data_IF_056758311178
#
_entry.id   IF_056758311178
#
_cell.length_a   1.000
_cell.length_b   1.000
_cell.length_c   1.000
_cell.angle_alpha   90.00
_cell.angle_beta   90.00
_cell.angle_gamma   90.00
#
_symmetry.space_group_name_H-M   'P 1'
#
loop_
_entity.id
_entity.type
_entity.pdbx_description
1 polymer ?
#
# COMPACT_ATOMS: atom_id res chain seq x y z
N UNK A 1 -26.56 -31.98 -13.34
CA UNK A 1 -26.70 -30.29 -14.01
C UNK A 1 -27.09 -30.70 -15.20
N UNK A 2 -28.17 -29.53 -15.50
CA UNK A 2 -28.99 -29.46 -16.73
C UNK A 2 -28.51 -29.36 -17.93
N UNK A 3 -29.10 -29.76 -19.28
CA UNK A 3 -28.07 -29.67 -20.64
C UNK A 3 -28.02 -28.03 -21.16
N UNK A 4 -28.69 -26.66 -19.97
CA UNK A 4 -29.08 -25.55 -20.29
C UNK A 4 -27.37 -24.46 -19.91
N UNK A 5 -26.21 -25.52 -19.13
CA UNK A 5 -25.23 -24.45 -18.88
C UNK A 5 -23.72 -25.17 -19.84
N UNK A 6 -23.68 -25.30 -20.87
CA UNK A 6 -23.61 -25.81 -22.70
C UNK A 6 -23.25 -24.22 -23.38
N UNK A 7 -22.61 -23.51 -23.13
CA UNK A 7 -22.40 -22.10 -23.67
C UNK A 7 -21.64 -22.71 -24.70
N UNK A 8 -22.31 -22.75 -26.06
CA UNK A 8 -21.80 -22.71 -27.55
C UNK A 8 -20.42 -22.05 -27.43
N UNK A 9 -18.91 -22.79 -28.25
CA UNK A 9 -17.96 -21.90 -28.72
C UNK A 9 -18.01 -20.95 -29.39
N UNK A 10 -19.18 -20.60 -30.32
CA UNK A 10 -19.08 -19.25 -31.04
C UNK A 10 -20.09 -18.37 -29.78
N UNK A 11 -20.32 -18.74 -28.43
CA UNK A 11 -20.45 -17.01 -28.01
C UNK A 11 -18.73 -16.90 -26.64
N UNK A 12 -17.90 -17.85 -27.60
CA UNK A 12 -16.70 -17.68 -26.54
C UNK A 12 -15.52 -16.75 -27.23
N UNK A 13 -16.28 -17.16 -29.16
CA UNK A 13 -15.07 -16.15 -29.89
C UNK A 13 -15.85 -14.72 -29.96
N UNK A 14 -17.63 -14.47 -29.33
CA UNK A 14 -17.19 -12.79 -29.85
C UNK A 14 -16.59 -12.00 -29.03
N UNK A 15 -16.16 -10.88 -29.31
CA UNK A 15 -15.89 -9.89 -28.53
C UNK A 15 -16.61 -8.80 -28.09
N UNK A 16 -16.59 -8.81 -26.86
CA UNK A 16 -16.54 -7.66 -26.22
C UNK A 16 -15.36 -6.41 -27.33
N UNK A 17 -16.24 -5.67 -27.21
CA UNK A 17 -15.41 -4.29 -28.40
C UNK A 17 -14.54 -3.81 -27.71
N UNK A 18 -13.11 -4.39 -27.52
CA UNK A 18 -11.63 -3.53 -26.26
C UNK A 18 -10.37 -4.03 -27.20
N UNK A 19 -10.14 -4.58 -28.16
CA UNK A 19 -8.98 -5.44 -28.14
C UNK A 19 -9.64 -5.21 -30.34
N UNK A 20 -8.98 -4.04 -30.64
CA UNK A 20 -8.96 -3.59 -32.14
C UNK A 20 -8.31 -2.33 -32.51
N UNK A 21 -6.89 -2.62 -32.73
CA UNK A 21 -6.49 -1.47 -33.39
C UNK A 21 -6.22 -2.04 -34.92
N UNK A 22 -6.81 -0.45 -35.60
CA UNK A 22 -7.16 -1.10 -36.83
C UNK A 22 -7.15 -1.54 -37.97
N UNK A 23 -5.92 -2.03 -37.96
CA UNK A 23 -5.04 -2.74 -38.86
C UNK A 23 -5.15 -3.92 -38.95
N UNK A 24 -5.19 -4.81 -38.16
CA UNK A 24 -5.79 -6.59 -37.92
C UNK A 24 -7.45 -6.49 -38.36
N UNK A 25 -8.44 -5.59 -37.78
CA UNK A 25 -9.50 -5.65 -37.94
C UNK A 25 -10.25 -6.31 -39.50
N UNK A 26 -9.54 -6.17 -40.41
CA UNK A 26 -10.09 -6.36 -42.40
C UNK A 26 -9.76 -7.72 -42.31
N UNK A 27 -8.58 -8.55 -42.00
CA UNK A 27 -8.46 -9.61 -42.27
C UNK A 27 -9.07 -10.73 -41.30
N UNK A 28 -8.92 -10.32 -39.95
CA UNK A 28 -9.86 -11.09 -39.15
C UNK A 28 -11.39 -11.29 -39.06
N UNK A 29 -12.00 -10.09 -39.31
CA UNK A 29 -13.15 -9.81 -39.56
C UNK A 29 -14.17 -10.82 -40.66
N UNK A 30 -13.58 -10.94 -41.92
CA UNK A 30 -14.09 -12.48 -42.74
C UNK A 30 -13.44 -13.15 -41.95
N UNK A 31 -12.42 -13.83 -41.34
CA UNK A 31 -12.75 -15.45 -41.03
C UNK A 31 -13.06 -15.45 -39.58
N UNK A 32 -13.58 -14.62 -38.92
CA UNK A 32 -14.61 -14.88 -37.98
C UNK A 32 -16.00 -15.18 -38.08
N UNK A 33 -16.76 -14.79 -38.67
CA UNK A 33 -18.12 -15.01 -39.49
C UNK A 33 -17.35 -16.51 -40.28
N UNK A 34 -16.47 -17.01 -40.94
CA UNK A 34 -16.52 -18.28 -41.23
C UNK A 34 -16.20 -19.53 -39.85
N UNK A 35 -15.58 -18.75 -38.76
CA UNK A 35 -15.17 -20.15 -38.12
C UNK A 35 -16.25 -19.78 -37.18
N UNK A 36 -17.29 -18.57 -36.87
CA UNK A 36 -18.28 -18.90 -36.37
C UNK A 36 -19.03 -19.84 -36.87
N UNK A 37 -19.68 -19.71 -38.14
CA UNK A 37 -20.93 -20.59 -39.15
C UNK A 37 -20.13 -21.99 -38.61
N UNK A 38 -18.77 -22.28 -38.93
CA UNK A 38 -18.17 -24.11 -38.70
C UNK A 38 -18.40 -24.40 -37.44
N UNK A 39 -18.46 -23.58 -36.10
CA UNK A 39 -18.70 -23.65 -34.54
C UNK A 39 -20.20 -23.69 -34.63
N UNK A 40 -20.73 -23.28 -35.25
CA UNK A 40 -22.63 -23.29 -34.77
C UNK A 40 -23.15 -24.50 -35.78
N UNK A 41 -22.51 -24.68 -36.84
CA UNK A 41 -22.30 -26.09 -37.24
C UNK A 41 -21.98 -26.90 -36.33
N UNK A 42 -21.05 -27.06 -35.94
CA UNK A 42 -20.45 -28.25 -35.05
C UNK A 42 -21.66 -28.08 -33.77
N UNK A 43 -21.74 -27.17 -32.89
CA UNK A 43 -22.82 -27.71 -31.88
C UNK A 43 -24.55 -27.77 -32.16
N UNK A 44 -25.05 -27.19 -33.40
CA UNK A 44 -26.17 -28.00 -33.40
C UNK A 44 -25.90 -29.21 -33.76
N UNK A 45 -24.99 -30.04 -34.60
CA UNK A 45 -24.31 -31.64 -34.22
C UNK A 45 -24.16 -31.94 -33.24
N UNK A 46 -23.80 -31.34 -32.39
CA UNK A 46 -23.49 -31.89 -30.86
C UNK A 46 -24.87 -31.95 -30.13
N UNK A 47 -26.04 -30.81 -30.29
CA UNK A 47 -27.26 -31.23 -29.55
C UNK A 47 -28.42 -31.94 -30.10
N UNK A 48 -27.70 -32.46 -31.63
CA UNK A 48 -28.88 -33.11 -32.29
C UNK A 48 -28.57 -34.74 -31.66
N UNK A 49 -30.15 -35.58 -31.60
CA UNK A 49 -30.34 -36.62 -31.28
C UNK A 49 -29.65 -37.46 -32.05
N UNK A 50 -29.27 -39.04 -32.01
CA UNK A 50 -28.61 -39.28 -33.03
C UNK A 50 -29.67 -40.46 -33.73
N UNK A 51 -29.90 -40.42 -34.65
CA UNK A 51 -30.53 -41.19 -35.95
C UNK A 51 -30.85 -42.23 -34.88
N UNK A 52 -32.27 -43.01 -34.43
CA UNK A 52 -32.27 -44.34 -33.93
C UNK A 52 -32.39 -44.90 -34.75
N UNK A 53 -31.30 -45.77 -35.10
CA UNK A 53 -31.39 -47.35 -35.86
C UNK A 53 -31.66 -48.39 -35.10
N UNK A 54 -32.39 -49.00 -35.59
CA UNK A 54 -32.46 -50.26 -34.98
C UNK A 54 -31.60 -51.48 -34.64
N UNK A 55 -30.89 -50.81 -35.64
CA UNK A 55 -29.50 -52.61 -35.74
C UNK A 55 -28.54 -51.59 -34.39
N UNK A 56 -28.64 -50.46 -33.69
CA UNK A 56 -27.65 -50.25 -32.82
C UNK A 56 -27.86 -51.02 -31.65
N UNK A 57 -29.21 -50.82 -31.37
CA UNK A 57 -30.12 -51.50 -30.45
C UNK A 57 -29.44 -53.40 -30.01
N UNK A 58 -29.23 -54.12 -31.18
CA UNK A 58 -29.38 -54.88 -31.45
C UNK A 58 -27.72 -55.93 -30.99
N UNK A 59 -26.43 -54.70 -31.95
CA UNK A 59 -25.34 -55.10 -30.81
C UNK A 59 -25.10 -54.13 -29.58
N UNK A 60 -25.87 -53.41 -29.00
CA UNK A 60 -25.61 -53.47 -27.46
C UNK A 60 -26.06 -54.77 -26.87
N UNK A 61 -27.26 -55.57 -27.26
CA UNK A 61 -27.15 -56.39 -26.63
C UNK A 61 -26.33 -57.40 -26.85
N UNK A 62 -25.56 -57.43 -27.85
CA UNK A 62 -24.29 -58.23 -27.95
C UNK A 62 -23.22 -58.03 -27.12
N UNK A 63 -23.14 -56.74 -26.87
CA UNK A 63 -21.98 -55.95 -25.88
C UNK A 63 -22.21 -55.91 -24.63
N UNK A 64 -23.41 -56.57 -24.09
CA UNK A 64 -23.66 -56.00 -22.47
C UNK A 64 -23.17 -56.36 -21.52
N UNK A 65 -22.32 -57.54 -21.70
CA UNK A 65 -21.18 -58.05 -20.39
C UNK A 65 -20.02 -57.13 -20.42
N UNK A 66 -19.30 -56.57 -21.57
CA UNK A 66 -18.25 -55.65 -21.52
C UNK A 66 -18.53 -54.58 -21.53
N UNK A 67 -19.98 -53.82 -22.04
CA UNK A 67 -20.04 -52.50 -22.33
C UNK A 67 -19.42 -51.50 -21.13
N UNK A 68 -19.27 -51.62 -20.16
CA UNK A 68 -18.09 -50.79 -18.89
C UNK A 68 -16.86 -50.68 -19.98
N UNK A 69 -16.20 -51.77 -20.25
CA UNK A 69 -15.08 -52.10 -21.23
C UNK A 69 -14.77 -50.99 -21.91
N UNK A 70 -16.12 -51.34 -23.21
CA UNK A 70 -15.95 -50.76 -24.17
C UNK A 70 -16.31 -49.21 -24.60
N UNK A 71 -17.00 -48.69 -23.42
CA UNK A 71 -17.44 -47.44 -23.32
C UNK A 71 -16.26 -46.54 -22.65
N UNK A 72 -15.31 -47.18 -21.85
CA UNK A 72 -13.88 -46.83 -21.39
C UNK A 72 -13.05 -46.37 -22.52
N UNK A 73 -12.64 -47.52 -23.22
CA UNK A 73 -11.40 -48.01 -24.34
C UNK A 73 -12.01 -46.38 -25.31
N UNK A 74 -13.35 -46.37 -25.74
CA UNK A 74 -14.04 -45.27 -26.57
C UNK A 74 -13.66 -43.84 -26.04
N UNK A 75 -13.73 -43.66 -24.88
CA UNK A 75 -13.32 -42.33 -23.91
C UNK A 75 -11.67 -42.30 -24.05
N UNK A 76 -10.87 -43.31 -23.97
CA UNK A 76 -9.69 -43.29 -24.24
C UNK A 76 -8.82 -43.05 -25.62
N UNK A 77 -9.82 -44.02 -26.67
CA UNK A 77 -9.23 -44.29 -28.16
C UNK A 77 -9.29 -42.54 -28.37
N UNK A 78 -10.34 -42.13 -27.69
CA UNK A 78 -10.65 -40.44 -28.40
C UNK A 78 -9.53 -39.62 -28.13
N UNK A 79 -8.88 -39.88 -27.21
CA UNK A 79 -7.51 -39.32 -26.05
C UNK A 79 -6.27 -39.44 -27.73
N UNK A 80 -6.17 -40.53 -28.09
CA UNK A 80 -5.07 -40.89 -28.77
C UNK A 80 -5.36 -40.00 -30.29
N UNK A 81 -6.36 -40.24 -31.09
CA UNK A 81 -6.77 -39.69 -31.85
C UNK A 81 -6.51 -38.10 -32.18
N UNK A 82 -5.81 -37.69 -33.59
CA UNK A 82 -5.93 -36.43 -33.91
C UNK A 82 -6.77 -35.80 -34.80
N UNK A 83 -7.61 -36.51 -35.31
CA UNK A 83 -8.49 -35.85 -36.52
C UNK A 83 -9.79 -35.96 -35.45
N UNK A 84 -10.55 -34.48 -35.37
CA UNK A 84 -11.91 -34.08 -34.81
C UNK A 84 -12.76 -34.63 -35.54
N UNK A 85 -12.94 -35.12 -36.21
CA UNK A 85 -13.88 -36.23 -37.44
C UNK A 85 -14.24 -37.53 -36.61
N UNK A 86 -12.99 -38.08 -36.41
CA UNK A 86 -12.75 -39.74 -35.61
C UNK A 86 -13.01 -39.41 -33.94
N UNK A 87 -12.33 -38.39 -33.55
CA UNK A 87 -12.66 -38.07 -31.89
C UNK A 87 -14.08 -38.29 -31.52
N UNK A 88 -14.70 -36.96 -32.44
CA UNK A 88 -16.39 -37.05 -32.02
C UNK A 88 -16.91 -38.33 -32.12
N UNK A 89 -16.71 -39.10 -33.39
CA UNK A 89 -17.43 -40.46 -33.38
C UNK A 89 -17.19 -41.65 -32.49
N UNK A 90 -15.90 -41.42 -31.75
CA UNK A 90 -15.76 -42.07 -30.42
C UNK A 90 -16.74 -41.67 -29.01
N UNK A 91 -16.43 -40.33 -29.40
CA UNK A 91 -16.87 -39.76 -28.25
C UNK A 91 -18.66 -39.84 -27.89
N UNK A 92 -18.60 -39.47 -29.24
CA UNK A 92 -20.36 -40.24 -29.69
C UNK A 92 -20.64 -41.60 -29.03
N UNK A 93 -19.90 -42.72 -29.42
CA UNK A 93 -20.28 -43.61 -29.52
C UNK A 93 -19.89 -44.13 -27.85
N UNK A 94 -19.48 -43.78 -26.76
CA UNK A 94 -19.12 -43.39 -26.10
C UNK A 94 -20.39 -43.02 -24.65
N UNK A 95 -21.02 -42.12 -25.48
CA UNK A 95 -22.07 -41.34 -24.91
C UNK A 95 -23.34 -41.75 -24.88
N UNK A 96 -23.39 -42.96 -26.28
CA UNK A 96 -24.68 -43.60 -26.46
C UNK A 96 -24.65 -45.15 -25.61
N UNK A 97 -23.20 -45.78 -25.67
CA UNK A 97 -23.16 -46.69 -24.45
C UNK A 97 -22.97 -46.47 -22.96
N UNK A 98 -23.27 -45.16 -22.77
CA UNK A 98 -22.93 -44.55 -21.14
C UNK A 98 -24.60 -44.75 -20.89
N UNK A 99 -25.93 -44.03 -21.94
CA UNK A 99 -27.36 -44.25 -21.51
C UNK A 99 -27.84 -45.66 -21.38
N UNK A 100 -27.26 -46.93 -21.82
CA UNK A 100 -27.55 -48.12 -21.25
C UNK A 100 -27.15 -49.16 -20.19
N UNK A 101 -26.42 -48.17 -19.64
CA UNK A 101 -25.31 -48.95 -18.00
C UNK A 101 -26.01 -47.86 -17.04
N UNK A 102 -26.19 -48.62 -16.66
CA UNK A 102 -26.33 -47.80 -14.63
C UNK A 102 -24.88 -47.99 -13.71
N UNK A 103 -25.33 -46.75 -13.15
CA UNK A 103 -24.35 -46.05 -12.18
C UNK A 103 -22.70 -46.26 -13.04
N UNK A 104 -22.20 -45.81 -13.64
CA UNK A 104 -21.22 -45.14 -14.88
C UNK A 104 -21.12 -43.80 -14.02
N UNK A 105 -19.89 -43.32 -13.59
CA UNK A 105 -18.89 -42.56 -13.55
C UNK A 105 -18.99 -41.66 -14.81
N UNK A 106 -19.60 -40.66 -14.81
CA UNK A 106 -19.51 -39.60 -15.83
C UNK A 106 -18.02 -38.30 -15.80
N UNK A 107 -17.65 -38.84 -14.79
CA UNK A 107 -16.44 -37.96 -14.55
C UNK A 107 -15.14 -37.87 -15.70
N UNK A 108 -14.91 -39.58 -16.08
CA UNK A 108 -13.98 -39.57 -16.97
C UNK A 108 -14.20 -39.05 -18.42
N UNK A 109 -15.18 -39.53 -18.54
CA UNK A 109 -16.13 -38.76 -20.14
C UNK A 109 -15.82 -37.06 -20.43
N UNK A 110 -16.43 -36.42 -19.14
CA UNK A 110 -16.87 -35.60 -19.28
C UNK A 110 -15.10 -34.49 -18.99
N UNK A 111 -14.22 -35.23 -18.18
CA UNK A 111 -13.02 -34.46 -17.98
C UNK A 111 -12.26 -35.43 -19.75
N UNK A 112 -12.51 -36.17 -20.11
CA UNK A 112 -12.05 -36.10 -22.14
C UNK A 112 -12.57 -35.35 -23.04
N UNK A 113 -13.48 -34.74 -22.86
CA UNK A 113 -13.85 -33.60 -23.77
C UNK A 113 -13.55 -32.66 -23.45
N UNK A 114 -13.39 -32.09 -22.26
CA UNK A 114 -12.92 -31.19 -21.91
C UNK A 114 -11.32 -30.82 -22.49
N UNK A 115 -10.36 -32.28 -22.41
CA UNK A 115 -9.13 -32.03 -22.43
C UNK A 115 -9.09 -32.18 -24.17
N UNK A 116 -9.67 -33.15 -25.04
CA UNK A 116 -9.81 -32.71 -25.99
C UNK A 116 -10.00 -31.42 -27.01
N UNK A 117 -11.17 -30.69 -26.37
CA UNK A 117 -11.81 -29.30 -26.40
C UNK A 117 -9.98 -28.27 -26.45
N UNK A 118 -9.32 -28.14 -25.19
CA UNK A 118 -7.93 -27.96 -25.19
C UNK A 118 -6.97 -28.33 -26.26
N UNK A 119 -7.02 -29.43 -26.45
CA UNK A 119 -6.03 -30.07 -27.45
C UNK A 119 -6.16 -30.23 -28.78
N UNK A 120 -7.54 -29.33 -29.39
CA UNK A 120 -7.63 -29.83 -30.37
C UNK A 120 -7.80 -27.92 -30.90
N UNK A 121 -8.59 -27.34 -30.13
CA UNK A 121 -7.41 -25.84 -29.84
C UNK A 121 -6.24 -25.61 -30.13
N UNK A 122 -5.53 -25.90 -29.55
CA UNK A 122 -3.86 -25.72 -29.58
C UNK A 122 -3.45 -26.58 -30.48
N UNK A 123 -3.76 -27.78 -31.04
CA UNK A 123 -3.24 -28.58 -31.99
C UNK A 123 -3.79 -27.79 -33.66
N UNK A 124 -4.69 -26.88 -33.82
CA UNK A 124 -4.95 -26.19 -34.50
C UNK A 124 -3.68 -25.41 -35.41
N UNK A 125 -3.84 -25.75 -37.27
CA UNK A 125 -2.37 -25.50 -37.88
C UNK A 125 -2.33 -24.05 -37.50
N UNK A 126 -2.80 -22.77 -37.09
CA UNK A 126 -2.69 -22.21 -37.30
C UNK A 126 -1.90 -21.65 -35.74
N UNK A 127 -1.89 -22.45 -34.64
CA UNK A 127 -1.20 -22.40 -33.48
C UNK A 127 -0.14 -23.46 -33.66
N UNK A 128 -0.04 -24.34 -34.06
CA UNK A 128 0.80 -25.49 -34.34
C UNK A 128 1.73 -25.85 -33.13
N UNK A 129 1.07 -26.17 -32.17
CA UNK A 129 1.63 -27.29 -30.91
C UNK A 129 0.76 -28.80 -30.72
N UNK A 130 1.75 -29.47 -31.81
CA UNK A 130 0.78 -30.80 -31.73
C UNK A 130 1.22 -31.93 -30.52
N UNK A 131 0.38 -31.14 -29.28
CA UNK A 131 0.47 -32.31 -28.00
C UNK A 131 -0.30 -33.63 -28.04
N UNK A 132 -0.03 -34.98 -27.73
CA UNK A 132 -0.50 -36.24 -27.20
C UNK A 132 -1.10 -35.62 -26.13
N UNK A 133 -2.16 -36.57 -26.24
CA UNK A 133 -2.60 -36.81 -24.52
C UNK A 133 -1.98 -37.16 -23.53
N UNK A 134 -1.13 -37.87 -23.55
CA UNK A 134 -0.10 -38.95 -22.63
C UNK A 134 0.97 -37.38 -22.11
N UNK A 135 1.08 -36.42 -23.08
CA UNK A 135 1.60 -35.24 -22.49
C UNK A 135 1.15 -33.98 -22.09
N UNK A 136 -0.25 -34.20 -22.40
CA UNK A 136 -0.91 -33.28 -21.84
C UNK A 136 -1.89 -33.77 -20.72
N UNK A 137 -1.37 -34.93 -19.53
CA UNK A 137 -2.12 -34.88 -18.35
C UNK A 137 -3.19 -33.52 -17.40
N UNK A 138 -4.59 -33.83 -18.05
CA UNK A 138 -5.35 -33.30 -16.69
C UNK A 138 -5.66 -33.90 -15.19
N UNK A 139 -4.98 -35.14 -15.13
CA UNK A 139 -4.70 -35.47 -13.79
C UNK A 139 -3.90 -35.41 -12.96
N UNK A 140 -3.39 -34.27 -11.72
CA UNK A 140 -2.02 -34.33 -11.56
C UNK A 140 -2.19 -35.54 -10.28
N UNK A 141 -1.65 -37.04 -10.72
CA UNK A 141 -1.33 -37.98 -9.62
C UNK A 141 0.38 -37.43 -8.63
N UNK A 142 0.70 -37.54 -7.71
CA UNK A 142 1.23 -37.23 -7.33
C UNK A 142 2.81 -37.55 -7.98
N UNK A 143 3.30 -39.16 -9.08
CA UNK A 143 3.71 -38.99 -9.89
C UNK A 143 4.55 -38.04 -10.88
N UNK A 144 3.43 -37.94 -11.36
CA UNK A 144 3.20 -37.56 -13.05
C UNK A 144 3.55 -35.66 -13.06
N UNK A 145 4.22 -35.33 -11.49
CA UNK A 145 4.69 -33.74 -11.52
C UNK A 145 5.56 -33.61 -12.00
N UNK A 146 6.58 -35.01 -12.08
CA UNK A 146 7.85 -34.67 -12.61
C UNK A 146 8.57 -34.69 -13.89
N UNK A 147 7.91 -35.28 -14.63
CA UNK A 147 8.07 -35.44 -16.32
C UNK A 147 7.38 -34.83 -17.61
N UNK A 148 5.96 -34.35 -17.22
CA UNK A 148 5.00 -33.99 -18.46
C UNK A 148 5.17 -32.46 -18.02
N UNK A 149 4.23 -31.79 -19.46
CA UNK A 149 3.56 -30.41 -19.30
C UNK A 149 2.40 -30.03 -18.50
N UNK A 150 2.99 -29.28 -17.60
CA UNK A 150 1.41 -29.41 -16.74
C UNK A 150 0.92 -27.96 -17.12
N UNK A 151 -0.37 -27.66 -17.03
CA UNK A 151 -1.18 -27.01 -17.51
C UNK A 151 -0.71 -25.83 -17.29
N UNK A 152 -0.13 -25.04 -16.59
CA UNK A 152 0.85 -24.02 -16.45
C UNK A 152 1.80 -23.62 -17.31
N UNK A 153 2.67 -24.67 -18.03
CA UNK A 153 3.28 -24.46 -18.78
C UNK A 153 3.26 -24.81 -20.10
N UNK A 154 1.83 -25.20 -20.27
CA UNK A 154 1.02 -25.12 -22.03
C UNK A 154 0.63 -23.54 -21.81
N UNK A 155 0.15 -22.67 -20.56
CA UNK A 155 0.01 -21.34 -20.87
C UNK A 155 1.15 -20.35 -21.46
N UNK A 156 2.61 -21.07 -20.25
CA UNK A 156 2.87 -20.25 -20.50
C UNK A 156 4.07 -20.16 -21.83
N UNK A 157 3.74 -21.34 -22.10
CA UNK A 157 4.50 -21.47 -24.19
C UNK A 157 3.74 -20.87 -25.12
N UNK A 158 2.08 -20.79 -24.64
CA UNK A 158 1.34 -20.26 -25.61
C UNK A 158 1.64 -18.68 -25.28
N UNK A 159 2.02 -17.86 -23.84
CA UNK A 159 2.23 -16.77 -23.68
C UNK A 159 3.38 -16.34 -24.41
N UNK A 160 4.49 -17.23 -24.26
CA UNK A 160 5.80 -16.67 -25.28
C UNK A 160 5.54 -16.65 -26.68
N UNK A 161 4.55 -17.99 -27.05
CA UNK A 161 4.29 -17.35 -28.69
C UNK A 161 3.36 -16.71 -28.65
N UNK A 162 3.00 -15.47 -28.13
CA UNK A 162 1.87 -14.85 -28.35
C UNK A 162 0.85 -14.96 -28.48
N UNK A 163 0.09 -16.27 -28.28
CA UNK A 163 -1.40 -16.33 -28.27
C UNK A 163 -1.49 -16.34 -26.95
N UNK A 164 -2.01 -14.70 -26.52
CA UNK A 164 -2.56 -14.13 -25.03
C UNK A 164 -3.90 -14.73 -25.08
N UNK A 165 -4.44 -14.36 -26.44
CA UNK A 165 -6.34 -14.35 -26.14
C UNK A 165 -6.67 -16.27 -26.13
N UNK A 166 -5.84 -17.09 -26.55
CA UNK A 166 -6.10 -18.01 -26.84
C UNK A 166 -5.71 -18.46 -24.92
N UNK A 167 -4.77 -18.69 -24.44
CA UNK A 167 -4.38 -18.84 -23.20
C UNK A 167 -5.68 -18.48 -22.46
N UNK A 168 -6.10 -16.94 -22.36
CA UNK A 168 -7.03 -16.85 -21.20
C UNK A 168 -8.27 -17.14 -21.23
N UNK A 169 -8.49 -17.78 -22.66
CA UNK A 169 -9.97 -18.58 -22.94
C UNK A 169 -9.57 -19.86 -22.79
N UNK A 170 -8.21 -20.03 -22.93
CA UNK A 170 -8.25 -22.12 -22.08
C UNK A 170 -8.03 -21.47 -20.31
N UNK A 171 -7.52 -20.68 -19.66
CA UNK A 171 -7.57 -20.33 -18.43
C UNK A 171 -9.00 -20.35 -18.17
N UNK A 172 -9.78 -19.56 -18.48
CA UNK A 172 -11.39 -19.71 -18.29
C UNK A 172 -11.95 -20.50 -18.61
N UNK A 173 -12.19 -21.54 -19.01
CA UNK A 173 -12.43 -22.57 -19.62
C UNK A 173 -12.54 -23.76 -18.52
N UNK A 174 -10.87 -23.75 -18.62
CA UNK A 174 -10.43 -24.67 -17.15
C UNK A 174 -10.85 -24.78 -15.51
N UNK A 175 -11.33 -22.92 -15.75
CA UNK A 175 -11.91 -22.22 -14.73
C UNK A 175 -11.06 -21.77 -13.25
N UNK A 176 -9.80 -22.18 -13.88
CA UNK A 176 -8.52 -21.72 -12.87
C UNK A 176 -9.33 -20.20 -12.10
N UNK A 177 -8.43 -20.49 -11.16
CA UNK A 177 -8.29 -18.70 -9.94
C UNK A 177 -7.44 -17.27 -11.07
N UNK A 178 -8.37 -16.36 -10.98
CA UNK A 178 -8.25 -15.47 -12.06
C UNK A 178 -6.53 -15.06 -11.70
N UNK A 179 -6.14 -14.81 -10.64
CA UNK A 179 -4.47 -14.51 -9.97
C UNK A 179 -4.00 -15.27 -10.80
N UNK A 180 -3.99 -16.50 -10.62
CA UNK A 180 -3.19 -17.43 -11.82
C UNK A 180 -3.16 -17.68 -13.18
N UNK A 181 -4.43 -17.67 -13.55
CA UNK A 181 -4.53 -17.55 -15.18
C UNK A 181 -4.62 -16.26 -15.94
N UNK A 182 -5.89 -15.40 -15.86
CA UNK A 182 -6.60 -14.52 -16.66
C UNK A 182 -5.38 -13.51 -16.48
N UNK A 183 -4.85 -12.80 -14.70
CA UNK A 183 -4.32 -11.92 -14.16
C UNK A 183 -2.85 -12.06 -14.97
N UNK A 184 -2.14 -12.97 -14.76
CA UNK A 184 -0.90 -13.35 -14.99
C UNK A 184 -0.56 -13.24 -16.54
N UNK A 185 -1.16 -14.24 -17.48
CA UNK A 185 -1.19 -13.38 -18.58
C UNK A 185 -1.62 -12.10 -19.60
N UNK A 186 -2.07 -11.36 -18.60
CA UNK A 186 -2.28 -10.32 -18.75
C UNK A 186 -0.99 -9.38 -18.52
N UNK A 187 -0.54 -9.84 -17.39
CA UNK A 187 0.54 -9.16 -16.73
C UNK A 187 1.61 -9.42 -17.77
N UNK A 188 2.04 -10.84 -18.66
CA UNK A 188 2.73 -10.86 -19.77
C UNK A 188 2.81 -9.82 -20.55
N UNK A 189 1.24 -10.17 -21.29
CA UNK A 189 1.21 -9.35 -22.28
C UNK A 189 1.38 -7.68 -22.16
N UNK A 190 0.85 -7.25 -20.74
CA UNK A 190 1.30 -5.68 -20.34
C UNK A 190 3.29 -5.96 -20.44
N UNK A 191 3.64 -6.67 -20.41
CA UNK A 191 5.29 -6.14 -20.36
C UNK A 191 5.79 -6.34 -21.81
N UNK A 192 4.83 -7.36 -22.74
CA UNK A 192 5.22 -7.77 -23.65
C UNK A 192 4.64 -6.28 -24.85
N UNK A 193 4.01 -5.34 -24.63
CA UNK A 193 3.16 -3.86 -24.93
C UNK A 193 4.56 -3.43 -24.79
N UNK A 194 4.89 -3.06 -23.53
CA UNK A 194 5.58 -1.92 -22.72
C UNK A 194 6.95 -2.08 -23.69
N UNK A 195 7.39 -3.63 -23.94
CA UNK A 195 8.57 -3.62 -24.86
C UNK A 195 8.20 -2.78 -26.47
N UNK A 196 7.24 -2.56 -26.78
CA UNK A 196 6.93 -2.59 -27.90
C UNK A 196 7.20 -0.94 -28.56
N UNK A 197 8.81 -1.01 -28.52
CA UNK A 197 9.58 0.59 -29.05
C UNK A 197 8.63 1.56 -30.23
N UNK A 198 7.81 1.33 -30.58
CA UNK A 198 7.49 1.98 -32.00
C UNK A 198 6.23 2.21 -31.39
N UNK A 199 5.52 1.81 -30.53
CA UNK A 199 3.84 2.67 -30.26
C UNK A 199 4.01 3.85 -29.18
N UNK A 200 3.00 4.75 -29.51
CA UNK A 200 2.98 6.05 -28.67
C UNK A 200 2.32 5.42 -26.83
N UNK A 201 3.54 6.29 -26.09
CA UNK A 201 3.48 5.89 -24.57
C UNK A 201 2.14 6.20 -24.04
N UNK A 202 0.91 7.26 -24.43
CA UNK A 202 -0.24 7.39 -24.01
C UNK A 202 -0.87 6.29 -24.87
N UNK A 203 -1.12 6.10 -25.56
CA UNK A 203 -1.76 4.99 -26.12
C UNK A 203 -1.92 3.83 -25.89
N UNK A 204 -0.42 3.55 -25.64
CA UNK A 204 -0.04 2.27 -24.49
C UNK A 204 -0.31 2.32 -22.80
N UNK A 205 -0.48 3.12 -22.44
CA UNK A 205 -0.58 3.52 -21.40
C UNK A 205 -2.33 3.16 -20.93
N UNK A 206 -2.45 3.99 -21.98
CA UNK A 206 -4.96 4.09 -21.88
C UNK A 206 -5.16 1.83 -22.41
N UNK A 207 -4.10 1.53 -23.26
CA UNK A 207 -4.84 0.24 -23.53
C UNK A 207 -4.48 -0.84 -23.06
N UNK A 208 -3.61 -0.25 -22.44
CA UNK A 208 -2.89 -1.67 -20.81
C UNK A 208 -4.25 -1.13 -19.91
N UNK A 209 -4.36 0.08 -18.98
CA UNK A 209 -5.52 0.47 -18.18
C UNK A 209 -6.59 -0.04 -18.78
N UNK A 210 -7.35 -0.17 -19.77
CA UNK A 210 -8.53 -0.48 -20.20
C UNK A 210 -8.71 -2.09 -20.04
N UNK A 211 -7.45 -2.68 -20.61
CA UNK A 211 -7.67 -4.37 -20.37
C UNK A 211 -7.12 -4.82 -19.17
N UNK A 212 -6.14 -3.76 -17.98
CA UNK A 212 -6.08 -4.75 -16.63
C UNK A 212 -6.98 -3.93 -16.10
N UNK A 213 -7.61 -2.83 -16.04
CA UNK A 213 -8.81 -1.90 -15.33
C UNK A 213 -8.68 -2.26 -13.96
N UNK A 214 -9.68 -2.70 -12.97
CA UNK A 214 -8.87 -2.83 -11.66
C UNK A 214 -8.85 -4.37 -11.36
N UNK A 215 -8.27 -5.77 -12.19
CA UNK A 215 -8.46 -7.02 -12.12
C UNK A 215 -7.75 -7.31 -11.18
N UNK A 216 -7.96 -8.29 -10.43
CA UNK A 216 -7.61 -8.92 -8.92
C UNK A 216 -6.08 -9.76 -9.19
N UNK A 217 -5.22 -9.18 -8.61
CA UNK A 217 -3.77 -10.00 -8.59
C UNK A 217 -2.98 -9.54 -9.82
N UNK A 218 -3.14 -8.05 -10.40
CA UNK A 218 -2.40 -7.40 -11.21
C UNK A 218 -1.71 -6.13 -10.99
N UNK A 219 -0.07 -6.87 -10.35
CA UNK A 219 0.01 -5.18 -9.73
C UNK A 219 0.94 -4.39 -10.85
N UNK A 220 0.33 -3.57 -11.46
CA UNK A 220 1.03 -2.21 -12.42
C UNK A 220 2.43 -1.67 -12.24
N UNK A 221 2.71 -1.63 -11.13
CA UNK A 221 4.25 -1.76 -10.67
C UNK A 221 5.57 -2.88 -11.22
N UNK A 222 5.01 -3.86 -11.35
CA UNK A 222 5.61 -4.52 -11.82
C UNK A 222 5.72 -4.47 -13.49
N UNK A 223 4.79 -3.99 -13.87
CA UNK A 223 4.67 -3.75 -15.42
C UNK A 223 5.97 -2.24 -15.60
N UNK A 224 5.43 -1.08 -14.76
CA UNK A 224 5.98 0.00 -14.36
C UNK A 224 7.52 -0.17 -14.54
N UNK A 225 8.27 -1.34 -13.75
CA UNK A 225 9.59 -1.57 -13.66
C UNK A 225 10.29 -1.95 -15.04
N UNK A 226 8.76 -3.02 -15.19
CA UNK A 226 9.81 -3.39 -17.08
C UNK A 226 9.75 -2.47 -17.97
N UNK A 227 8.82 -1.48 -17.80
CA UNK A 227 9.14 -0.21 -18.66
C UNK A 227 10.00 0.56 -18.36
N UNK A 228 10.69 0.65 -17.07
CA UNK A 228 11.71 1.55 -16.59
C UNK A 228 13.23 0.50 -17.24
N UNK A 229 12.89 -0.32 -17.04
CA UNK A 229 14.15 -1.75 -17.39
C UNK A 229 14.21 -1.31 -18.77
N UNK A 230 13.42 -0.86 -20.07
CA UNK A 230 13.24 -0.78 -21.00
C UNK A 230 13.45 0.65 -22.10
N UNK A 231 14.02 1.39 -20.57
CA UNK A 231 14.42 3.02 -20.94
C UNK A 231 12.83 3.48 -21.00
N UNK A 232 11.65 3.16 -21.36
CA UNK A 232 10.60 3.95 -21.30
C UNK A 232 10.42 4.60 -19.79
N UNK A 233 10.71 5.42 -19.26
CA UNK A 233 10.61 6.27 -18.04
C UNK A 233 9.53 7.22 -17.68
N UNK A 234 8.96 8.13 -18.80
CA UNK A 234 7.60 8.54 -18.60
C UNK A 234 6.54 7.53 -19.36
N UNK A 235 6.45 6.72 -19.61
CA UNK A 235 5.60 5.50 -19.72
C UNK A 235 5.39 4.61 -18.39
N UNK A 236 6.54 4.47 -17.67
CA UNK A 236 6.75 4.10 -16.19
C UNK A 236 6.29 4.58 -15.04
N UNK A 237 6.45 6.19 -15.26
CA UNK A 237 5.38 7.04 -14.74
C UNK A 237 4.03 7.55 -15.04
N UNK A 238 3.85 7.25 -16.06
CA UNK A 238 1.79 6.94 -16.31
C UNK A 238 1.29 5.59 -16.14
N UNK A 239 2.03 4.75 -16.10
CA UNK A 239 1.54 3.39 -15.68
C UNK A 239 1.49 3.05 -14.30
N UNK A 240 2.31 3.98 -13.36
CA UNK A 240 2.22 3.82 -11.65
C UNK A 240 1.30 4.51 -11.31
N UNK A 241 0.55 5.73 -11.81
CA UNK A 241 -0.49 6.35 -11.44
C UNK A 241 -1.81 5.37 -11.21
N UNK A 242 -1.94 4.35 -12.45
CA UNK A 242 -2.81 3.29 -12.12
C UNK A 242 -2.50 2.40 -10.95
N UNK A 243 -1.88 2.59 -10.09
CA UNK A 243 -0.88 1.43 -9.54
C UNK A 243 -1.93 1.98 -7.64
N UNK A 244 -3.11 1.40 -6.92
CA UNK A 244 -3.78 2.12 -5.55
C UNK A 244 -2.66 2.01 -4.90
N UNK A 245 -2.12 1.23 -4.52
CA UNK A 245 -1.01 1.06 -3.39
C UNK A 245 -0.12 1.79 -3.60
N UNK A 246 0.43 3.55 -2.24
CA UNK A 246 1.13 4.37 -2.52
C UNK A 246 2.59 3.53 -1.95
N UNK A 247 2.57 2.59 -1.24
CA UNK A 247 3.77 1.67 -0.63
C UNK A 247 4.41 0.89 -1.83
N UNK A 248 3.61 0.43 -2.85
CA UNK A 248 4.34 -0.05 -4.09
C UNK A 248 4.93 1.63 -5.38
N UNK A 249 4.00 2.49 -4.95
CA UNK A 249 3.70 3.74 -6.27
C UNK A 249 5.77 4.47 -5.75
N UNK A 250 5.98 5.31 -4.51
CA UNK A 250 7.05 5.63 -3.92
C UNK A 250 8.16 5.36 -4.38
N UNK A 251 8.48 3.94 -3.94
CA UNK A 251 10.02 3.65 -4.02
C UNK A 251 10.35 3.17 -5.71
N UNK A 252 9.40 3.26 -6.64
CA UNK A 252 9.33 3.15 -7.67
C UNK A 252 9.65 4.76 -8.35
N UNK A 253 9.04 5.46 -8.34
CA UNK A 253 9.29 6.96 -8.89
C UNK A 253 10.50 7.63 -7.75
N UNK A 254 11.11 7.11 -6.89
CA UNK A 254 12.36 7.08 -6.29
C UNK A 254 13.40 6.50 -7.12
N UNK A 255 13.08 5.68 -7.91
CA UNK A 255 14.10 4.81 -8.46
C UNK A 255 14.31 5.19 -9.94
N UNK A 256 12.92 5.93 -10.16
CA UNK A 256 13.20 6.64 -11.48
C UNK A 256 13.76 7.78 -11.35
N UNK A 257 13.47 8.79 -10.21
CA UNK A 257 14.48 9.99 -10.13
C UNK A 257 13.04 11.28 -9.99
N UNK A 258 11.69 10.84 -9.58
CA UNK A 258 10.84 11.37 -9.62
C UNK A 258 10.82 11.69 -7.90
N UNK A 259 11.45 12.71 -7.62
CA UNK A 259 11.42 12.84 -6.42
C UNK A 259 10.50 13.64 -5.83
N UNK A 260 9.89 14.79 -6.45
CA UNK A 260 8.81 15.14 -5.93
C UNK A 260 7.13 15.05 -6.29
N UNK A 261 7.45 14.32 -7.08
CA UNK A 261 5.98 13.44 -7.33
C UNK A 261 5.79 12.20 -6.89
N UNK A 262 7.16 11.67 -5.88
CA UNK A 262 7.34 10.85 -5.12
C UNK A 262 6.70 11.29 -3.60
N UNK A 263 7.34 12.18 -3.13
CA UNK A 263 6.93 12.78 -2.11
C UNK A 263 5.71 13.47 -1.88
N UNK A 264 4.95 13.82 -2.56
CA UNK A 264 3.01 14.13 -2.77
C UNK A 264 2.50 13.26 -2.85
N UNK A 265 2.46 11.77 -3.56
CA UNK A 265 2.36 10.93 -3.42
C UNK A 265 2.05 9.75 -2.13
N UNK A 266 3.33 10.39 -1.03
CA UNK A 266 4.10 9.88 -0.05
C UNK A 266 2.82 10.83 1.31
N UNK A 267 2.51 12.02 0.60
CA UNK A 267 2.10 12.93 1.53
C UNK A 267 0.16 12.14 1.72
N UNK A 268 0.17 12.45 0.43
CA UNK A 268 -1.32 11.68 -0.03
C UNK A 268 -1.99 10.72 0.51
N UNK A 269 -0.86 9.42 0.61
CA UNK A 269 -0.98 8.19 1.42
C UNK A 269 -1.79 8.09 3.28
N UNK A 270 -1.27 9.69 3.52
CA UNK A 270 -1.06 9.62 4.89
C UNK A 270 0.20 8.40 5.78
N UNK A 271 0.76 7.75 5.38
CA UNK A 271 1.89 7.09 5.69
C UNK A 271 2.89 7.93 5.77
N UNK A 272 3.01 7.90 7.26
CA UNK A 272 4.72 8.67 8.33
C UNK A 272 6.24 8.08 7.68
N UNK A 273 6.15 6.85 7.62
CA UNK A 273 7.01 6.23 7.11
C UNK A 273 7.52 6.18 5.55
N UNK A 274 6.53 6.42 5.06
CA UNK A 274 7.02 6.48 3.63
C UNK A 274 7.18 7.46 2.96
N UNK A 275 6.19 8.73 3.75
CA UNK A 275 7.42 10.11 4.29
C UNK A 275 8.34 10.46 4.67
N UNK A 276 8.50 9.80 5.53
CA UNK A 276 10.23 9.52 6.03
C UNK A 276 11.38 9.11 5.31
N UNK A 277 10.95 7.82 4.33
CA UNK A 277 11.54 7.22 3.60
C UNK A 277 12.05 8.58 2.66
N UNK A 278 10.77 9.24 1.61
CA UNK A 278 11.24 9.96 0.84
C UNK A 278 12.02 11.42 0.82
N UNK A 279 11.64 11.43 2.39
CA UNK A 279 12.51 12.75 3.18
C UNK A 279 14.08 12.62 3.38
N UNK A 280 14.38 11.46 3.63
CA UNK A 280 15.78 10.87 4.20
C UNK A 280 16.23 10.81 2.41
N UNK A 281 15.82 10.17 1.19
CA UNK A 281 16.54 9.96 0.36
C UNK A 281 16.75 10.96 -0.41
N UNK A 282 15.60 12.31 -0.27
CA UNK A 282 15.93 13.61 -0.93
C UNK A 282 16.90 14.20 -0.36
N UNK A 283 16.95 14.49 1.35
CA UNK A 283 18.23 14.75 2.06
C UNK A 283 19.65 14.01 1.35
N UNK A 284 19.66 12.82 1.05
CA UNK A 284 20.74 12.42 0.61
C UNK A 284 21.52 12.67 -0.63
N UNK A 285 20.68 12.82 -1.49
CA UNK A 285 20.65 12.77 -3.09
C UNK A 285 21.00 14.26 -3.19
N UNK A 286 19.95 15.35 -2.16
CA UNK A 286 20.32 16.56 -2.89
C UNK A 286 20.65 17.28 -2.15
N UNK A 287 21.43 18.88 -2.61
CA UNK A 287 22.21 19.96 -1.75
C UNK A 287 21.23 20.45 -0.52
N UNK A 288 21.56 20.37 0.71
CA UNK A 288 20.18 20.79 1.51
C UNK A 288 19.71 22.15 1.34
N UNK A 289 20.47 23.14 0.82
CA UNK A 289 19.67 24.24 0.73
C UNK A 289 18.72 23.89 -0.51
N UNK A 290 18.35 23.35 -1.28
CA UNK A 290 17.43 23.19 -2.35
C UNK A 290 16.33 22.20 -1.65
N UNK A 291 17.15 20.71 -0.53
CA UNK A 291 16.17 19.92 -0.05
C UNK A 291 14.93 20.98 0.93
N UNK A 292 15.55 22.00 1.79
CA UNK A 292 14.67 23.09 2.62
C UNK A 292 13.87 23.92 1.54
N UNK A 293 14.45 24.30 0.82
CA UNK A 293 13.65 25.12 -0.16
C UNK A 293 12.21 24.17 -0.85
N UNK A 294 12.43 23.13 -0.76
CA UNK A 294 11.32 22.15 -1.77
C UNK A 294 10.93 21.67 -0.54
N UNK A 295 10.84 21.05 0.72
CA UNK A 295 9.97 20.84 1.70
C UNK A 295 9.35 21.97 2.52
N UNK A 296 9.66 23.03 2.10
CA UNK A 296 9.01 24.22 2.81
C UNK A 296 7.74 24.62 1.61
N UNK A 297 7.28 24.13 0.79
CA UNK A 297 6.25 24.08 -0.23
C UNK A 297 5.49 23.12 0.48
N UNK A 298 5.45 21.96 1.19
CA UNK A 298 5.34 21.00 1.77
C UNK A 298 5.12 21.08 3.35
N UNK A 299 3.74 21.47 3.58
CA UNK A 299 4.28 22.13 5.68
C UNK A 299 4.30 20.58 6.33
N UNK A 300 3.04 19.40 5.80
CA UNK A 300 2.99 18.19 6.34
C UNK A 300 4.72 17.13 6.59
N UNK A 301 5.68 17.46 5.55
CA UNK A 301 6.63 17.19 5.34
C UNK A 301 7.80 17.96 6.13
N UNK A 302 7.42 19.01 6.10
CA UNK A 302 8.35 19.85 6.73
C UNK A 302 7.73 20.00 8.13
N UNK A 303 7.03 19.80 8.41
CA UNK A 303 7.11 19.11 10.20
C UNK A 303 7.27 17.91 11.06
N UNK A 304 7.15 17.19 10.25
CA UNK A 304 7.42 15.75 10.16
C UNK A 304 9.52 15.72 10.01
N UNK A 305 9.64 16.84 9.38
CA UNK A 305 11.27 16.52 8.87
C UNK A 305 11.41 17.42 10.44
N UNK A 306 10.81 18.61 11.04
CA UNK A 306 11.28 19.37 12.31
C UNK A 306 11.15 18.25 13.08
N UNK A 307 10.12 16.93 13.40
CA UNK A 307 10.06 16.55 14.01
C UNK A 307 11.49 15.31 14.01
N UNK A 308 11.94 14.65 12.90
CA UNK A 308 13.27 14.11 12.84
C UNK A 308 14.60 14.90 13.57
N UNK A 309 14.58 16.07 12.85
CA UNK A 309 15.99 16.96 13.54
C UNK A 309 16.06 17.15 14.99
N UNK A 310 14.37 17.00 15.66
CA UNK A 310 15.18 16.99 17.16
C UNK A 310 15.54 15.85 17.88
N UNK A 311 15.22 14.93 17.20
CA UNK A 311 15.93 13.51 17.61
C UNK A 311 17.37 13.35 17.58
N UNK A 312 17.44 13.27 16.01
CA UNK A 312 18.47 13.14 15.34
C UNK A 312 20.19 14.28 15.44
N UNK A 313 19.19 15.54 14.94
CA UNK A 313 20.40 16.75 15.08
C UNK A 313 19.49 18.09 15.27
N UNK A 314 19.74 18.52 16.52
CA UNK A 314 19.35 19.77 17.07
C UNK A 314 20.32 20.71 16.32
N UNK A 315 21.49 20.66 16.16
CA UNK A 315 22.07 22.12 15.04
C UNK A 315 21.17 22.36 13.73
N UNK A 316 21.01 21.56 13.00
CA UNK A 316 20.65 21.78 11.37
C UNK A 316 18.42 22.30 12.34
N UNK A 317 18.23 21.68 13.00
CA UNK A 317 16.81 22.40 13.33
C UNK A 317 17.44 23.73 13.52
N UNK A 318 18.28 24.35 14.65
CA UNK A 318 18.72 25.51 14.63
C UNK A 318 18.57 26.53 13.57
N UNK A 319 19.33 25.81 12.86
CA UNK A 319 19.56 26.59 11.42
C UNK A 319 17.83 26.75 10.50
N UNK A 320 17.41 25.63 10.43
CA UNK A 320 15.96 25.84 9.86
C UNK A 320 15.62 27.24 10.51
N UNK A 321 15.25 27.40 11.79
CA UNK A 321 14.53 28.79 12.32
C UNK A 321 15.00 29.51 12.37
N UNK A 322 16.32 30.02 12.06
CA UNK A 322 16.95 30.88 11.43
C UNK A 322 16.97 31.42 10.32
N UNK A 323 16.91 30.31 9.24
CA UNK A 323 15.98 30.57 7.93
C UNK A 323 14.83 30.95 7.65
N UNK A 324 13.97 30.79 8.09
CA UNK A 324 12.15 31.11 8.48
C UNK A 324 12.27 31.87 9.24
N UNK A 325 12.96 32.20 9.74
CA UNK A 325 12.81 33.74 10.30
C UNK A 325 11.61 34.00 11.79
N UNK A 326 12.34 32.22 12.13
CA UNK A 326 11.35 31.70 13.08
C UNK A 326 11.87 32.03 14.73
N UNK A 327 11.76 33.27 15.26
CA UNK A 327 12.02 33.15 16.28
C UNK A 327 11.48 32.74 17.55
N UNK A 328 10.19 32.61 17.89
CA UNK A 328 8.95 32.22 18.49
C UNK A 328 9.46 30.88 18.74
N UNK A 329 9.90 29.97 17.86
CA UNK A 329 10.46 28.54 17.41
C UNK A 329 11.81 28.21 18.40
N UNK A 330 12.50 29.68 17.57
CA UNK A 330 14.13 29.33 18.24
C UNK A 330 13.94 29.67 19.45
N UNK A 331 13.72 30.21 20.29
CA UNK A 331 13.14 31.07 21.73
C UNK A 331 12.59 29.90 22.59
N UNK A 332 11.83 29.05 22.38
CA UNK A 332 11.32 28.31 23.05
C UNK A 332 12.49 26.92 22.70
N UNK A 333 13.36 26.67 21.75
CA UNK A 333 14.12 25.90 21.86
C UNK A 333 15.31 25.99 22.77
N UNK A 334 15.71 27.36 22.69
CA UNK A 334 17.05 27.53 23.85
C UNK A 334 16.38 27.48 25.43
N UNK A 335 15.00 27.46 25.38
CA UNK A 335 14.47 27.58 27.05
C UNK A 335 14.28 26.04 27.24
N UNK A 336 14.27 25.57 26.57
CA UNK A 336 14.29 23.58 26.74
C UNK A 336 15.67 23.03 26.73
N UNK A 337 16.30 23.32 25.84
CA UNK A 337 17.74 23.76 25.80
C UNK A 337 18.50 23.37 27.86
N UNK A 338 17.99 25.01 28.07
CA UNK A 338 18.29 25.67 29.47
C UNK A 338 17.88 24.97 30.64
N UNK A 339 16.97 23.74 30.19
CA UNK A 339 16.20 22.72 31.14
C UNK A 339 17.17 20.82 31.40
N UNK A 340 17.97 21.41 30.12
CA UNK A 340 18.51 19.80 29.72
C UNK A 340 19.99 19.64 30.72
N UNK A 341 19.94 18.53 31.43
CA UNK A 341 20.90 18.42 32.52
C UNK A 341 22.11 18.51 31.51
N UNK A 342 22.14 17.63 29.96
CA UNK A 342 23.14 17.35 29.51
C UNK A 342 23.72 18.57 28.59
N UNK A 343 23.06 20.00 28.77
CA UNK A 343 23.62 20.96 28.08
C UNK A 343 24.81 21.26 28.98
N UNK A 344 25.83 21.81 27.40
CA UNK A 344 26.86 22.45 28.18
C UNK A 344 26.95 24.37 28.82
N UNK A 345 26.13 24.36 28.29
CA UNK A 345 26.10 26.26 28.63
C UNK A 345 24.84 26.30 30.06
N UNK A 346 25.47 27.28 30.54
CA UNK A 346 25.20 27.73 31.63
C UNK A 346 23.19 28.06 31.38
N UNK A 347 22.34 27.67 32.28
CA UNK A 347 20.88 28.27 32.25
C UNK A 347 20.86 28.99 32.02
N UNK A 348 21.43 30.57 32.79
CA UNK A 348 21.54 31.82 32.43
C UNK A 348 22.00 32.41 30.79
N UNK A 349 22.41 31.71 30.26
CA UNK A 349 22.90 32.21 28.87
C UNK A 349 22.18 31.40 28.14
N UNK A 350 21.60 30.53 27.99
CA UNK A 350 20.54 29.67 27.48
C UNK A 350 18.95 30.93 27.65
N UNK A 351 18.82 30.92 28.95
CA UNK A 351 17.97 31.94 28.58
C UNK A 351 17.91 33.11 28.35
N UNK A 352 19.41 33.84 28.15
CA UNK A 352 19.61 35.12 27.50
C UNK A 352 19.13 35.10 25.92
N UNK A 353 19.57 34.10 25.59
CA UNK A 353 19.64 34.00 23.95
C UNK A 353 18.25 33.47 23.55
N UNK A 354 17.47 32.69 24.44
CA UNK A 354 15.70 32.62 24.50
C UNK A 354 15.14 34.18 24.70
N UNK A 355 15.59 35.41 25.61
CA UNK A 355 14.69 36.48 25.83
C UNK A 355 15.16 36.96 24.25
N UNK A 356 16.25 37.57 23.91
CA UNK A 356 16.97 37.93 22.61
C UNK A 356 16.07 37.35 21.53
N UNK A 357 15.78 35.91 21.56
CA UNK A 357 15.18 35.71 20.55
C UNK A 357 13.46 35.97 20.27
N UNK A 358 12.73 35.90 21.71
CA UNK A 358 11.74 36.82 21.35
C UNK A 358 11.33 38.02 21.57
N UNK A 359 12.33 38.92 21.69
CA UNK A 359 12.31 40.22 21.47
C UNK A 359 12.42 40.24 20.03
N UNK A 360 13.49 39.46 19.56
CA UNK A 360 13.24 39.88 17.48
C UNK A 360 11.89 39.19 17.48
N UNK A 361 11.16 38.32 18.29
CA UNK A 361 10.03 37.65 17.44
C UNK A 361 8.52 38.79 17.56
N UNK A 362 8.79 40.17 18.40
CA UNK A 362 8.27 40.86 18.95
C UNK A 362 7.27 39.97 20.03
N UNK A 363 7.53 39.33 21.11
CA UNK A 363 7.03 38.46 21.90
C UNK A 363 7.44 39.15 23.10
N UNK A 364 6.55 40.51 23.70
CA UNK A 364 7.38 41.18 24.97
C UNK A 364 6.40 40.52 25.96
N UNK A 365 5.67 39.83 26.42
CA UNK A 365 5.37 38.89 27.37
C UNK A 365 6.12 37.56 27.50
N UNK A 366 7.09 36.70 26.77
CA UNK A 366 7.96 35.31 26.77
C UNK A 366 8.93 36.30 26.86
N UNK A 367 9.40 36.94 26.50
CA UNK A 367 10.81 37.87 26.81
C UNK A 367 10.72 38.62 27.90
N UNK A 368 9.95 39.33 28.66
CA UNK A 368 9.66 39.61 30.20
C UNK A 368 9.36 38.60 31.14
N UNK A 369 9.09 37.20 30.58
CA UNK A 369 8.80 36.07 31.63
C UNK A 369 10.37 35.53 31.28
N UNK A 370 10.93 36.00 30.63
CA UNK A 370 12.45 34.98 30.51
C UNK A 370 13.47 35.65 31.12
N UNK A 371 13.22 37.27 31.33
CA UNK A 371 13.69 38.31 32.27
C UNK A 371 13.61 37.70 33.89
N UNK A 372 12.28 37.70 34.00
CA UNK A 372 11.75 37.63 35.73
C UNK A 372 12.40 35.96 35.88
N UNK A 373 12.49 35.00 35.11
CA UNK A 373 13.32 33.59 35.44
C UNK A 373 14.84 33.88 35.41
N UNK A 374 15.42 35.02 34.79
CA UNK A 374 16.80 34.96 35.06
C UNK A 374 16.87 35.44 36.87
N UNK A 375 16.16 36.83 36.73
CA UNK A 375 16.15 37.44 38.02
C UNK A 375 15.75 36.26 39.52
N UNK A 376 14.54 35.80 39.23
CA UNK A 376 14.66 34.54 40.44
C UNK A 376 15.80 33.74 40.79
N UNK A 377 16.04 33.14 39.03
CA UNK A 377 17.53 32.13 40.04
C UNK A 377 18.68 33.15 40.36
N UNK A 378 18.92 34.23 39.93
CA UNK A 378 20.33 35.28 40.95
C UNK A 378 19.72 35.30 42.18
N UNK A 379 18.84 35.68 42.30
CA UNK A 379 17.78 35.94 43.71
C UNK A 379 18.05 34.33 44.34
N UNK A 380 17.91 33.60 44.02
CA UNK A 380 17.23 32.27 44.61
C UNK A 380 19.04 31.83 45.31
N UNK A 381 19.65 32.25 44.02
CA UNK A 381 21.82 32.08 44.61
C UNK A 381 22.04 32.47 45.58
N UNK A 382 21.59 33.85 45.79
CA UNK A 382 22.21 34.91 46.62
C UNK A 382 21.22 33.94 48.09
N UNK A 383 20.18 33.85 48.08
CA UNK A 383 19.41 32.91 49.44
C UNK A 383 19.78 31.70 49.99
N UNK A 384 20.61 30.89 48.54
CA UNK A 384 21.30 29.84 48.80
C UNK A 384 22.85 29.75 49.67
N UNK A 385 23.44 30.67 49.19
CA UNK A 385 25.00 31.38 49.87
C UNK A 385 24.32 31.76 51.25
N UNK A 386 23.07 32.70 51.89
CA UNK A 386 22.93 33.18 52.86
C UNK A 386 22.80 32.44 54.09
N UNK A 387 21.63 31.37 53.16
CA UNK A 387 21.05 30.37 54.41
C UNK A 387 21.38 28.81 54.36
N UNK A 388 22.01 28.78 53.45
CA UNK A 388 22.33 27.42 53.08
C UNK A 388 21.71 26.43 53.14
N UNK A 389 20.35 26.55 52.00
CA UNK A 389 19.72 25.81 52.23
C UNK A 389 19.52 25.46 50.31
N UNK A 390 18.49 24.70 49.97
CA UNK A 390 18.30 24.68 48.39
C UNK A 390 16.83 25.47 47.98
N UNK A 391 17.43 26.56 47.61
CA UNK A 391 16.36 27.26 46.64
C UNK A 391 15.68 27.57 45.18
N UNK A 392 16.87 27.40 44.66
CA UNK A 392 17.56 27.45 43.29
C UNK A 392 16.48 26.57 42.69
N UNK A 393 15.58 26.71 41.79
CA UNK A 393 14.50 26.22 40.69
C UNK A 393 13.46 26.18 41.46
N UNK A 394 13.29 26.67 42.68
CA UNK A 394 11.94 26.44 43.03
C UNK A 394 11.07 27.71 42.50
N UNK A 395 9.40 27.66 42.54
CA UNK A 395 8.80 28.33 41.96
C UNK A 395 8.73 29.87 42.85
N UNK A 396 8.28 30.80 42.32
CA UNK A 396 8.15 32.12 43.30
C UNK A 396 6.97 32.28 44.65
N UNK A 397 6.26 31.10 44.29
CA UNK A 397 5.61 30.83 45.43
C UNK A 397 6.17 30.01 46.18
N UNK A 398 6.94 29.36 46.13
CA UNK A 398 7.72 28.06 47.06
C UNK A 398 8.76 28.68 47.49
N UNK A 399 9.36 29.75 46.91
CA UNK A 399 10.50 30.89 47.27
C UNK A 399 10.09 31.34 48.58
N UNK A 400 9.03 31.86 48.30
CA UNK A 400 8.10 32.89 49.20
C UNK A 400 7.63 32.01 50.95
N UNK A 401 6.81 30.83 50.22
CA UNK A 401 6.95 29.81 51.50
C UNK A 401 7.66 29.74 52.26
N UNK A 402 9.16 29.34 51.96
CA UNK A 402 10.54 28.79 52.19
C UNK A 402 11.02 29.32 53.18
N UNK A 403 10.99 31.34 52.94
CA UNK A 403 11.13 32.18 53.36
C UNK A 403 10.49 32.55 54.44
N UNK A 404 8.76 32.59 54.06
CA UNK A 404 7.80 32.17 55.71
C UNK A 404 8.67 31.13 56.73
N UNK A 405 8.74 30.10 56.16
CA UNK A 405 8.49 28.67 57.06
C UNK A 405 10.35 29.28 57.84
N UNK A 406 11.31 30.37 57.04
CA UNK A 406 12.55 30.59 57.53
C UNK A 406 12.40 31.95 58.98
N UNK A 407 11.05 32.40 58.74
CA UNK A 407 10.57 33.72 59.77
C UNK A 407 11.08 34.97 59.09
N UNK A 408 11.61 35.07 58.19
CA UNK A 408 12.40 36.17 57.37
C UNK A 408 11.25 36.56 56.18
N UNK A 409 10.29 37.28 56.88
CA UNK A 409 8.82 37.55 56.40
C UNK A 409 9.29 39.00 55.69
N UNK A 410 10.26 39.75 55.84
CA UNK A 410 10.30 41.22 55.32
C UNK A 410 11.21 41.03 53.49
N UNK A 411 12.28 39.43 53.74
CA UNK A 411 12.58 39.17 52.75
C UNK A 411 11.33 38.81 51.02
N UNK A 412 10.47 37.84 52.29
CA UNK A 412 9.36 37.33 51.63
C UNK A 412 8.06 38.67 51.24
N UNK A 413 7.75 39.61 51.49
CA UNK A 413 6.90 40.88 51.22
C UNK A 413 8.21 41.60 50.29
N UNK A 414 9.38 41.74 49.97
CA UNK A 414 10.24 42.16 49.09
C UNK A 414 10.20 41.58 47.80
N UNK A 415 9.67 40.10 47.81
CA UNK A 415 9.74 39.23 46.63
C UNK A 415 8.00 39.14 46.17
N UNK A 416 7.36 39.28 47.00
CA UNK A 416 5.87 39.27 46.63
C UNK A 416 5.80 40.92 46.38
N UNK A 417 6.25 42.00 46.37
CA UNK A 417 6.26 42.93 45.68
C UNK A 417 6.75 42.82 44.05
N UNK A 418 8.12 42.57 44.21
CA UNK A 418 9.12 42.92 42.71
C UNK A 418 7.81 41.40 42.05
N UNK A 419 7.42 40.50 42.34
CA UNK A 419 6.94 39.59 41.13
C UNK A 419 5.57 40.03 41.09
N UNK A 420 4.89 40.87 42.15
CA UNK A 420 3.43 41.05 42.15
C UNK A 420 2.21 40.19 42.23
N UNK A 421 2.93 38.69 43.07
CA UNK A 421 2.38 38.46 43.79
C UNK A 421 0.85 38.41 44.26
N UNK A 422 0.01 38.05 43.88
CA UNK A 422 -1.64 38.41 44.53
C UNK A 422 -1.58 38.54 45.72
N UNK A 423 -2.58 39.49 46.57
CA UNK A 423 -2.58 39.92 47.94
C UNK A 423 -3.17 38.87 48.79
N UNK A 424 -4.43 37.72 47.71
CA UNK A 424 -4.93 36.68 48.43
C UNK A 424 -3.96 35.54 48.41
N UNK A 425 -3.24 35.10 47.68
CA UNK A 425 -2.17 34.01 47.53
C UNK A 425 -1.34 33.83 48.06
N UNK A 426 -0.97 35.66 48.85
CA UNK A 426 0.40 36.04 49.39
C UNK A 426 -0.43 35.58 51.20
N UNK A 427 -1.46 36.17 51.16
CA UNK A 427 -2.15 35.78 52.69
C UNK A 427 -2.44 34.04 53.34
N UNK A 428 -2.76 33.70 52.24
CA UNK A 428 -3.02 32.42 51.89
C UNK A 428 -1.37 31.78 52.38
N UNK A 429 -0.69 31.97 51.65
CA UNK A 429 0.45 31.52 52.17
C UNK A 429 1.23 31.84 53.50
N UNK A 430 0.97 33.06 54.21
CA UNK A 430 1.31 33.35 55.54
C UNK A 430 0.86 33.25 56.55
N UNK A 431 -0.90 32.74 56.47
CA UNK A 431 -1.51 32.00 57.39
C UNK A 431 -0.91 30.45 57.42
N UNK A 432 -0.77 29.62 55.98
CA UNK A 432 -0.71 28.09 56.27
C UNK A 432 1.07 28.24 56.98
N UNK A 433 2.15 29.00 56.59
CA UNK A 433 3.30 29.19 57.02
C UNK A 433 3.04 29.71 58.66
N UNK A 434 2.72 30.56 58.77
CA UNK A 434 2.09 30.64 60.62
C UNK A 434 1.85 28.77 61.43
N UNK A 435 0.86 28.62 60.92
CA UNK A 435 0.16 27.85 61.31
C UNK A 435 1.22 26.50 61.55
N UNK A 436 2.01 26.14 59.97
CA UNK A 436 2.99 25.14 60.32
C UNK A 436 4.00 25.41 61.45
N UNK A 437 4.30 26.69 61.31
CA UNK A 437 5.35 27.19 62.42
C UNK A 437 4.87 27.14 63.92
N UNK A 438 3.41 26.58 64.00
CA UNK A 438 2.89 27.16 65.38
C UNK A 438 2.74 28.25 66.09
N UNK A 439 3.29 29.65 65.11
CA UNK A 439 3.55 31.00 65.74
C UNK A 439 1.99 31.66 66.02
N UNK A 440 1.02 31.60 66.82
CA UNK A 440 -0.08 32.07 66.77
C UNK A 440 -0.13 33.59 67.44
N UNK A 441 1.06 33.86 67.86
CA UNK A 441 1.22 34.96 68.63
C UNK A 441 1.45 36.03 67.45
N UNK A 442 2.15 36.05 66.12
CA UNK A 442 2.07 36.56 64.67
C UNK A 442 1.31 36.27 63.83
N UNK A 443 0.52 35.42 64.11
CA UNK A 443 -1.27 34.86 63.58
C UNK A 443 -2.25 36.07 64.23
N UNK A 444 -2.30 36.25 65.50
CA UNK A 444 -2.95 37.07 66.08
C UNK A 444 -2.54 38.42 65.55
N UNK A 445 -1.51 38.99 65.80
CA UNK A 445 -1.19 40.32 65.22
C UNK A 445 -0.91 40.40 63.81
N UNK A 446 -0.78 39.44 62.33
CA UNK A 446 -1.08 39.58 61.19
C UNK A 446 -2.47 39.84 61.05
N UNK A 447 -3.47 39.27 61.61
CA UNK A 447 -5.22 39.52 61.51
C UNK A 447 -5.78 40.75 62.15
N UNK A 448 -4.74 41.69 62.86
CA UNK A 448 -5.12 42.80 63.24
C UNK A 448 -4.53 44.09 61.98
N UNK A 449 -3.58 43.30 61.33
CA UNK A 449 -2.72 44.17 60.38
C UNK A 449 -3.46 44.90 59.24
N UNK A 450 -4.19 44.15 58.61
CA UNK A 450 -5.13 44.94 57.64
C UNK A 450 -6.55 44.16 57.06
N UNK A 451 -7.58 44.26 56.31
CA UNK A 451 -8.43 43.48 56.27
C UNK A 451 -8.22 42.51 55.44
N UNK A 452 -8.35 41.00 55.70
CA UNK A 452 -7.93 40.55 55.17
C UNK A 452 -8.95 40.00 53.46
N UNK A 453 -8.23 39.75 52.69
CA UNK A 453 -8.29 39.92 50.98
C UNK A 453 -8.89 38.56 50.95
N UNK A 454 -8.94 37.62 52.16
CA UNK A 454 -9.68 36.09 51.94
C UNK A 454 -10.51 35.46 52.66
N UNK A 455 -10.97 37.06 53.74
CA UNK A 455 -12.26 36.74 54.62
C UNK A 455 -11.69 36.47 56.09
N UNK A 456 -11.92 36.17 56.97
CA UNK A 456 -11.67 35.14 58.49
C UNK A 456 -11.97 33.82 58.36
N UNK A 457 -13.26 33.16 57.61
CA UNK A 457 -12.81 31.61 57.84
C UNK A 457 -12.01 31.19 56.90
#
# INVERSE_FOLDING_TARGET
MSVKDQIPFAQMLTPSTTFASSDDVVIWGKKKHELEGKLEEWNKELIYPLKRSHRSDEYIRLVKDQLNVAVRQCIEAAGYEFDPSNQMMLIRAAQFGKSFVPDIDSEPYVKMCRTLRVLNAVRNLRIGVPLTITQYPLSATFHTRLQHLSFQVLLDRLVVRRHFYLAIQIAKYLRMPDVEGSSRILAHWACYKVKQTQLDREQVARDIADKLGYAPGVSYSEIAKKAADCGRTQLAIKLIDYEPRASLQVPLLLKLGEDIPSLVKAIDSGDTDLVYIVLLHLRDNMPMAEFQMTIRNYPMAQSLYLKYCRDHNIETLRDIYDQEDNHNAKAAFYLKESYDPKNSTTKAASLESAKQSYRSARNEFAATMCEEQQKLLKYQTTLEDKFRREFVGLSVHDTVHLLLMLNEVKLAEKLRAEYKVPDRRYWWLRILSLAALSDWSELDKFSKTKKSPIGYE
#
